data_IF_212757801196
#
_entry.id   IF_212757801196
#
_cell.length_a   1.000
_cell.length_b   1.000
_cell.length_c   1.000
_cell.angle_alpha   90.00
_cell.angle_beta   90.00
_cell.angle_gamma   90.00
#
_symmetry.space_group_name_H-M   'P 1'
#
loop_
_entity.id
_entity.type
_entity.pdbx_description
1 polymer ?
#
# COMPACT_ATOMS: atom_id res chain seq x y z
N UNK A 1 12.99 -3.49 2.60
CA UNK A 1 12.28 -1.58 2.36
C UNK A 1 13.03 -1.75 0.64
N UNK A 2 12.58 -0.99 0.10
CA UNK A 2 13.17 -0.39 -1.22
C UNK A 2 13.03 -1.38 -2.26
N UNK A 3 12.04 -1.23 -2.83
CA UNK A 3 11.45 -1.99 -4.36
C UNK A 3 11.02 -0.79 -4.84
N UNK A 4 11.24 -0.45 -5.98
CA UNK A 4 10.42 0.93 -7.06
C UNK A 4 11.19 0.35 -8.67
N UNK A 5 9.79 0.51 -9.75
CA UNK A 5 10.12 0.29 -10.98
C UNK A 5 10.65 1.77 -12.21
N UNK A 6 10.47 3.25 -10.96
CA UNK A 6 10.82 4.87 -11.46
C UNK A 6 12.01 4.81 -11.09
N UNK A 7 12.80 6.01 -12.06
CA UNK A 7 14.22 6.13 -12.10
C UNK A 7 14.43 6.86 -11.02
N UNK A 8 13.61 8.01 -10.37
CA UNK A 8 13.74 9.21 -9.68
C UNK A 8 12.81 8.72 -8.51
N UNK A 9 12.15 7.79 -7.51
CA UNK A 9 11.19 7.55 -6.35
C UNK A 9 12.16 6.46 -5.68
N UNK A 10 12.76 6.80 -4.49
CA UNK A 10 13.43 5.92 -3.02
C UNK A 10 12.35 4.59 -3.24
N UNK A 11 11.13 4.74 -3.61
CA UNK A 11 10.15 3.37 -2.89
C UNK A 11 9.75 3.76 -1.43
N UNK A 12 9.61 5.07 -1.45
CA UNK A 12 9.14 5.22 -0.05
C UNK A 12 7.59 5.07 0.12
N UNK A 13 7.57 5.91 -1.23
CA UNK A 13 5.50 6.05 -0.92
C UNK A 13 4.76 4.70 -0.25
N UNK A 14 4.79 3.44 -1.17
CA UNK A 14 4.75 2.54 -0.51
C UNK A 14 4.74 1.89 0.80
N UNK A 15 5.87 2.56 1.58
CA UNK A 15 6.27 2.04 2.54
C UNK A 15 5.56 2.77 3.98
N UNK A 16 5.67 4.05 3.04
CA UNK A 16 4.64 5.27 3.85
C UNK A 16 3.25 4.74 4.20
N UNK A 17 2.76 4.58 2.60
CA UNK A 17 1.52 4.09 2.61
C UNK A 17 1.14 2.80 3.52
N UNK A 18 1.87 1.98 3.24
CA UNK A 18 1.88 0.60 4.61
C UNK A 18 1.70 0.84 6.18
N UNK A 19 3.06 1.41 6.75
CA UNK A 19 2.63 2.08 7.72
C UNK A 19 1.47 2.81 8.14
N UNK A 20 1.41 3.88 7.55
CA UNK A 20 -0.06 4.16 8.10
C UNK A 20 -1.32 3.53 8.15
N UNK A 21 -1.40 2.54 7.05
CA UNK A 21 -2.82 1.64 7.41
C UNK A 21 -2.43 0.56 8.20
N UNK A 22 -1.51 0.25 8.32
CA UNK A 22 -0.76 -0.73 9.67
C UNK A 22 -1.41 0.24 11.38
N UNK A 23 -0.75 1.49 11.26
CA UNK A 23 -1.38 2.49 12.51
C UNK A 23 -2.80 2.20 12.55
N UNK A 24 -3.75 2.70 11.49
CA UNK A 24 -5.27 2.21 11.58
C UNK A 24 -6.11 0.91 11.69
N UNK A 25 -4.59 -0.38 11.89
CA UNK A 25 -5.25 -1.38 11.87
C UNK A 25 -5.59 -2.07 10.87
N UNK A 26 -5.46 -1.88 9.69
CA UNK A 26 -6.03 -1.70 7.89
C UNK A 26 -5.25 -2.79 7.73
N UNK A 27 -5.39 -3.23 6.74
CA UNK A 27 -4.78 -4.26 5.68
C UNK A 27 -4.57 -3.15 4.10
N UNK A 28 -3.59 -3.71 3.52
CA UNK A 28 -3.30 -3.67 1.58
C UNK A 28 -3.13 -4.71 1.08
N UNK A 29 -3.34 -4.54 0.22
CA UNK A 29 -3.08 -5.71 -0.77
C UNK A 29 -3.01 -5.36 -1.96
N UNK A 30 -1.99 -5.74 -3.00
CA UNK A 30 -1.62 -5.11 -4.30
C UNK A 30 -1.45 -6.39 -5.34
N UNK A 31 -2.30 -6.40 -6.36
CA UNK A 31 -2.21 -7.30 -7.32
C UNK A 31 -2.40 -7.03 -8.81
N UNK A 32 -1.02 -7.12 -9.73
CA UNK A 32 -0.45 -6.54 -10.49
C UNK A 32 -0.43 -7.31 -11.62
N UNK A 33 -1.03 -7.49 -13.13
CA UNK A 33 -0.78 -8.44 -14.33
C UNK A 33 -0.45 -7.26 -15.61
N UNK A 34 0.57 -7.97 -16.11
CA UNK A 34 0.76 -7.06 -17.51
C UNK A 34 0.02 -6.88 -18.51
N UNK A 35 -0.44 -5.74 -18.87
CA UNK A 35 -0.91 -5.33 -19.87
C UNK A 35 -2.70 -5.17 -19.41
N UNK A 36 -3.08 -5.29 -18.00
CA UNK A 36 -4.39 -4.81 -16.99
C UNK A 36 -4.10 -3.97 -15.91
N UNK A 37 -3.04 -3.54 -15.85
CA UNK A 37 -2.82 -2.59 -14.71
C UNK A 37 -2.43 -3.37 -13.38
N UNK A 38 -2.42 -2.43 -12.38
CA UNK A 38 -2.66 -2.86 -11.40
C UNK A 38 -3.82 -2.06 -10.11
N UNK A 39 -4.07 -3.20 -9.39
CA UNK A 39 -4.95 -2.81 -8.42
C UNK A 39 -4.49 -3.15 -6.91
N UNK A 40 -5.10 -1.90 -6.28
CA UNK A 40 -4.57 -1.50 -4.89
C UNK A 40 -6.12 -2.11 -4.30
N UNK A 41 -6.18 -3.02 -3.61
CA UNK A 41 -7.10 -2.79 -2.11
C UNK A 41 -6.92 -2.27 -0.69
N UNK A 42 -7.24 -1.42 -0.39
CA UNK A 42 -7.28 -1.10 1.15
C UNK A 42 -8.74 -1.42 1.97
N UNK A 43 -8.37 -2.11 3.24
CA UNK A 43 -9.63 -2.63 3.88
C UNK A 43 -9.16 -1.81 5.00
N UNK A 44 -10.30 -0.60 5.75
CA UNK A 44 -9.65 0.03 6.87
C UNK A 44 -11.08 -0.76 8.25
N UNK A 45 -10.85 -0.74 9.37
CA UNK A 45 -11.96 -1.32 10.38
C UNK A 45 -13.22 -0.23 10.29
N UNK A 46 -14.31 -0.65 10.51
CA UNK A 46 -15.56 0.73 10.17
C UNK A 46 -15.67 1.73 11.52
N UNK A 47 -15.10 1.02 12.74
CA UNK A 47 -15.38 1.73 14.22
C UNK A 47 -13.82 2.23 14.77
N UNK A 48 -13.21 2.92 15.01
CA UNK A 48 -12.45 3.10 15.68
C UNK A 48 -12.25 2.54 17.21
N UNK A 49 -10.95 1.56 17.57
CA UNK A 49 -10.44 1.12 18.87
C UNK A 49 -10.55 2.54 19.66
N UNK A 50 -11.52 2.72 20.63
CA UNK A 50 -11.21 2.87 22.09
C UNK A 50 -10.16 3.33 22.24
#
# INVERSE_FOLDING_TARGET
PYFSTKKEGMGLGLTLVKKTIDDLWGTINIESELGKGTKVNIKLPCTGRD
#
